data_IF_619908080212
#
_entry.id   IF_619908080212
#
_cell.length_a   1.000
_cell.length_b   1.000
_cell.length_c   1.000
_cell.angle_alpha   90.00
_cell.angle_beta   90.00
_cell.angle_gamma   90.00
#
_symmetry.space_group_name_H-M   'P 1'
#
loop_
_entity.id
_entity.type
_entity.pdbx_description
1 polymer ?
#
# COMPACT_ATOMS: atom_id res chain seq x y z
N UNK A 1 -13.28 23.28 15.06
CA UNK A 1 -11.88 23.92 15.60
C UNK A 1 -11.02 24.03 14.25
N UNK A 2 -10.47 25.34 13.24
CA UNK A 2 -9.70 24.82 12.29
C UNK A 2 -8.16 24.24 12.55
N UNK A 3 -7.42 23.76 11.83
CA UNK A 3 -6.61 22.72 13.05
C UNK A 3 -4.97 23.90 12.28
N UNK A 4 -4.16 23.67 13.34
CA UNK A 4 -3.33 25.24 13.64
C UNK A 4 -2.44 24.53 12.24
N UNK A 5 -2.30 26.38 11.46
CA UNK A 5 -0.67 26.34 10.62
C UNK A 5 -0.06 25.88 11.22
N UNK A 6 0.78 24.71 10.89
CA UNK A 6 2.53 24.20 10.81
C UNK A 6 2.87 22.90 11.08
N UNK A 7 1.26 21.75 11.22
CA UNK A 7 1.42 20.84 11.76
C UNK A 7 2.22 19.61 10.31
N UNK A 8 3.27 19.64 10.68
CA UNK A 8 3.93 18.84 9.59
C UNK A 8 4.15 17.54 10.02
N UNK A 9 3.36 16.67 8.96
CA UNK A 9 3.49 15.26 9.64
C UNK A 9 4.95 15.04 9.33
N UNK A 10 5.32 14.02 10.27
CA UNK A 10 6.49 13.86 10.49
C UNK A 10 7.20 12.49 9.49
N UNK A 11 5.78 12.06 8.30
CA UNK A 11 6.77 11.25 7.21
C UNK A 11 5.73 12.51 6.42
N UNK A 12 5.84 13.03 5.49
CA UNK A 12 5.01 13.23 4.63
C UNK A 12 4.23 13.12 3.84
N UNK A 13 3.68 13.28 3.39
CA UNK A 13 2.28 13.04 2.36
C UNK A 13 2.58 12.70 1.58
N UNK A 14 2.77 11.44 0.82
CA UNK A 14 2.85 10.91 -0.77
C UNK A 14 1.77 11.72 -1.08
N UNK A 15 1.99 12.64 -2.22
CA UNK A 15 1.49 12.85 -3.27
C UNK A 15 1.87 12.19 -4.72
N UNK A 16 0.32 11.85 -5.19
CA UNK A 16 -0.19 10.60 -5.75
C UNK A 16 0.30 10.72 -7.21
N UNK A 17 1.59 11.08 -7.73
CA UNK A 17 2.83 11.28 -8.27
C UNK A 17 3.65 10.00 -8.60
N UNK A 18 4.59 9.83 -6.86
CA UNK A 18 5.49 9.10 -6.41
C UNK A 18 5.73 7.71 -6.52
N UNK A 19 4.43 7.00 -6.78
CA UNK A 19 4.55 5.36 -6.13
C UNK A 19 4.37 5.18 -7.68
N UNK A 20 6.04 5.09 -8.26
CA UNK A 20 6.33 3.91 -9.35
C UNK A 20 5.07 3.75 -10.42
N UNK A 21 4.24 4.47 -10.89
CA UNK A 21 3.31 4.33 -11.69
C UNK A 21 2.20 3.61 -11.22
N UNK A 22 1.74 3.24 -9.95
CA UNK A 22 0.41 3.25 -9.85
C UNK A 22 -0.51 3.65 -9.72
N UNK A 23 -1.63 2.71 -10.09
CA UNK A 23 -2.98 3.29 -10.40
C UNK A 23 -3.82 2.96 -9.21
N UNK A 24 -4.65 4.35 -9.43
CA UNK A 24 -5.66 4.93 -8.48
C UNK A 24 -6.75 3.21 -7.94
N UNK A 25 -7.11 3.44 -6.80
CA UNK A 25 -8.43 2.73 -6.64
C UNK A 25 -9.61 2.43 -7.24
N UNK A 26 -9.97 3.61 -8.15
CA UNK A 26 -11.40 3.02 -8.40
C UNK A 26 -10.86 2.69 -9.93
N UNK A 27 -9.29 3.17 -10.43
CA UNK A 27 -9.11 2.57 -11.67
C UNK A 27 -9.01 0.81 -11.45
N UNK A 28 -8.01 0.33 -9.95
CA UNK A 28 -8.07 -0.82 -10.14
C UNK A 28 -9.65 -1.12 -9.93
N UNK A 29 -10.40 -0.59 -8.99
CA UNK A 29 -11.52 -1.66 -9.08
C UNK A 29 -12.60 -1.59 -10.62
N UNK A 30 -12.36 -0.82 -11.25
CA UNK A 30 -12.38 -0.69 -12.77
C UNK A 30 -12.36 -1.57 -13.83
N UNK A 31 -10.85 -1.85 -13.86
CA UNK A 31 -9.89 -2.62 -14.88
C UNK A 31 -10.94 -4.56 -13.92
N UNK A 32 -11.16 -4.32 -12.68
CA UNK A 32 -11.03 -5.98 -12.11
C UNK A 32 -12.48 -6.11 -12.07
N UNK A 33 -13.33 -5.34 -12.13
CA UNK A 33 -15.20 -5.19 -12.48
C UNK A 33 -15.12 -5.65 -13.68
N UNK A 34 -14.05 -5.01 -15.17
CA UNK A 34 -14.37 -5.45 -16.37
C UNK A 34 -13.59 -7.00 -16.47
N UNK A 35 -12.84 -7.53 -16.03
CA UNK A 35 -11.99 -8.87 -15.69
C UNK A 35 -13.25 -9.65 -15.11
N UNK A 36 -14.66 -9.32 -14.61
CA UNK A 36 -15.42 -10.27 -14.03
C UNK A 36 -15.46 -10.13 -12.17
N UNK A 37 -14.52 -10.09 -11.74
CA UNK A 37 -14.44 -9.15 -10.37
C UNK A 37 -15.19 -8.12 -10.08
N UNK A 38 -16.36 -7.90 -9.83
CA UNK A 38 -17.39 -6.58 -9.57
C UNK A 38 -16.39 -6.30 -8.32
N UNK A 39 -16.22 -5.68 -8.22
CA UNK A 39 -15.72 -4.27 -7.11
C UNK A 39 -15.58 -3.00 -6.72
N UNK A 40 -15.90 -2.44 -6.06
CA UNK A 40 -15.93 -0.75 -5.97
C UNK A 40 -14.24 -0.36 -5.36
N UNK A 41 -14.23 0.70 -5.22
CA UNK A 41 -13.01 1.46 -4.99
C UNK A 41 -12.75 0.96 -3.58
N UNK A 42 -13.16 0.78 -2.37
CA UNK A 42 -12.99 0.54 -1.05
C UNK A 42 -12.70 -0.60 -0.95
N UNK A 43 -13.62 -1.68 -1.73
CA UNK A 43 -13.47 -3.47 -1.84
C UNK A 43 -12.11 -2.85 -2.07
N UNK A 44 -11.86 -2.21 -3.50
CA UNK A 44 -9.79 -2.54 -4.01
C UNK A 44 -9.05 -2.40 -3.01
N UNK A 45 -9.26 -0.92 -2.44
CA UNK A 45 -8.63 -0.68 -1.31
C UNK A 45 -8.11 -1.78 0.12
N UNK A 46 -9.65 -2.67 0.26
CA UNK A 46 -9.51 -3.28 1.40
C UNK A 46 -8.83 -4.85 1.25
N UNK A 47 -8.74 -4.98 -0.13
CA UNK A 47 -8.03 -6.06 -0.65
C UNK A 47 -6.62 -6.03 -0.85
N UNK A 48 -5.93 -5.25 -1.31
CA UNK A 48 -4.95 -4.24 -1.43
C UNK A 48 -4.18 -4.03 0.07
N UNK A 49 -5.06 -3.67 0.74
CA UNK A 49 -3.59 -3.41 2.21
C UNK A 49 -4.25 -4.97 3.24
N UNK A 50 -4.92 -5.84 2.58
CA UNK A 50 -5.08 -7.35 3.15
C UNK A 50 -3.68 -7.89 2.35
N UNK A 51 -3.57 -7.85 1.30
CA UNK A 51 -2.71 -8.47 0.80
C UNK A 51 -1.03 -7.66 0.93
N UNK A 52 -1.02 -6.62 1.44
CA UNK A 52 0.25 -5.68 1.86
C UNK A 52 0.28 -6.37 3.38
N UNK A 53 -0.48 -7.03 4.16
CA UNK A 53 -0.30 -7.32 5.55
C UNK A 53 0.29 -8.63 5.77
N UNK A 54 -0.02 -9.47 4.33
CA UNK A 54 0.29 -10.45 4.54
C UNK A 54 1.53 -10.48 4.08
N UNK A 55 2.54 -9.52 3.33
CA UNK A 55 4.03 -9.05 3.13
C UNK A 55 4.45 -8.64 4.34
N UNK A 56 3.70 -7.98 5.27
CA UNK A 56 4.32 -7.43 6.48
C UNK A 56 4.81 -8.28 7.01
N UNK A 57 3.59 -9.29 7.60
CA UNK A 57 3.89 -10.27 8.69
C UNK A 57 4.99 -11.01 8.31
N UNK A 58 5.69 -11.63 7.18
CA UNK A 58 7.33 -11.92 7.31
C UNK A 58 7.90 -11.54 7.82
N UNK A 59 7.91 -10.02 7.10
CA UNK A 59 9.33 -9.15 7.20
C UNK A 59 9.18 -8.66 8.80
N UNK A 60 8.40 -8.79 9.32
CA UNK A 60 7.98 -8.50 11.03
C UNK A 60 8.90 -9.66 11.63
N UNK A 61 8.30 -10.74 11.05
CA UNK A 61 8.91 -11.76 11.95
C UNK A 61 10.73 -12.38 11.34
N UNK A 62 11.36 -11.90 10.07
CA UNK A 62 12.52 -12.26 9.93
C UNK A 62 13.27 -10.95 11.11
N UNK A 63 12.54 -9.38 11.11
CA UNK A 63 13.00 -8.53 11.75
C UNK A 63 13.18 -8.76 13.07
N UNK A 64 12.30 -9.78 13.68
CA UNK A 64 12.14 -9.99 15.59
C UNK A 64 11.16 -9.15 15.62
N UNK A 65 10.19 -8.49 15.20
CA UNK A 65 9.20 -7.35 15.26
C UNK A 65 8.10 -7.51 16.03
N UNK A 66 7.24 -7.32 16.47
CA UNK A 66 5.63 -7.56 16.71
C UNK A 66 4.72 -7.45 15.35
N UNK A 67 4.10 -9.05 15.82
CA UNK A 67 3.30 -9.06 14.71
C UNK A 67 1.83 -9.01 15.29
N UNK A 68 1.28 -8.17 15.58
CA UNK A 68 0.12 -7.68 16.13
C UNK A 68 -0.83 -7.22 14.99
N UNK A 69 -1.63 -7.57 14.60
CA UNK A 69 -3.07 -6.84 13.57
C UNK A 69 -3.20 -5.48 13.33
N UNK A 70 -2.58 -4.42 14.70
CA UNK A 70 -2.52 -3.26 14.52
C UNK A 70 -1.43 -2.79 13.68
N UNK A 71 -0.11 -3.43 14.33
CA UNK A 71 1.19 -3.16 13.85
C UNK A 71 1.36 -3.82 12.67
N UNK A 72 1.19 -4.75 12.12
CA UNK A 72 0.80 -4.96 10.89
C UNK A 72 0.00 -4.21 9.81
N UNK A 73 -1.43 -3.79 10.21
CA UNK A 73 -2.16 -2.83 9.47
C UNK A 73 -1.22 -0.99 9.67
N UNK A 74 -0.78 -0.58 10.24
CA UNK A 74 -0.28 0.61 10.52
C UNK A 74 1.20 -0.17 9.58
N UNK A 75 1.68 -0.66 9.41
CA UNK A 75 3.04 -0.76 8.46
C UNK A 75 2.50 -0.97 6.82
N UNK A 76 1.53 -2.00 6.85
CA UNK A 76 0.61 -2.21 5.53
C UNK A 76 0.07 -0.45 4.88
N UNK A 77 -0.42 -0.02 5.84
CA UNK A 77 -0.59 1.78 5.13
C UNK A 77 0.39 3.00 5.40
N UNK A 78 1.65 1.96 5.73
CA UNK A 78 2.88 3.04 5.48
C UNK A 78 3.37 3.58 3.97
N UNK A 79 3.72 4.98 3.73
CA UNK A 79 3.91 4.69 2.05
C UNK A 79 5.27 4.38 1.86
N UNK A 80 5.81 3.90 3.20
CA UNK A 80 7.53 4.04 2.38
C UNK A 80 7.10 2.52 2.55
N UNK A 81 6.53 1.57 3.30
CA UNK A 81 6.52 0.37 2.70
C UNK A 81 5.69 -0.74 1.76
N UNK A 82 4.72 0.34 1.46
CA UNK A 82 4.27 0.13 0.04
C UNK A 82 5.20 0.64 -0.97
N UNK A 83 6.10 1.57 -0.78
CA UNK A 83 7.26 2.11 -1.79
C UNK A 83 8.05 1.03 -2.02
N UNK A 84 8.78 0.62 -0.74
CA UNK A 84 9.91 -0.57 -1.12
C UNK A 84 8.89 -1.69 -1.77
N UNK A 85 8.22 -2.02 -1.38
CA UNK A 85 7.14 -3.47 -1.79
C UNK A 85 6.88 -2.98 -3.53
N UNK A 86 6.73 -1.91 -3.83
CA UNK A 86 6.86 -1.79 -5.20
C UNK A 86 7.65 -1.89 -6.31
N UNK A 87 8.95 -1.41 -5.86
CA UNK A 87 10.13 -1.18 -5.84
C UNK A 87 10.99 -2.79 -6.19
N UNK A 88 10.81 -3.83 -5.30
CA UNK A 88 10.89 -5.16 -5.20
C UNK A 88 10.15 -5.84 -6.62
N UNK A 89 8.89 -5.50 -6.26
CA UNK A 89 7.87 -6.07 -7.48
C UNK A 89 8.57 -5.64 -9.00
N UNK A 90 8.50 -4.31 -8.94
CA UNK A 90 9.49 -3.55 -10.63
C UNK A 90 10.65 -4.74 -10.41
N UNK A 91 11.33 -4.37 -9.75
CA UNK A 91 12.75 -4.96 -9.52
C UNK A 91 12.80 -6.65 -10.69
N UNK A 92 11.66 -7.05 -10.23
CA UNK A 92 11.59 -9.01 -10.18
C UNK A 92 10.86 -8.72 -11.29
N UNK A 93 9.89 -7.64 -12.18
CA UNK A 93 9.01 -7.72 -13.36
C UNK A 93 10.06 -7.23 -14.54
N UNK A 94 11.25 -7.00 -14.14
CA UNK A 94 11.89 -6.28 -15.28
C UNK A 94 13.22 -6.95 -15.45
N UNK A 95 13.44 -7.84 -14.24
CA UNK A 95 14.35 -9.27 -14.65
C UNK A 95 13.70 -10.28 -15.31
N UNK A 96 12.52 -10.48 -15.60
CA UNK A 96 11.64 -11.08 -16.52
C UNK A 96 11.54 -10.86 -17.61
N UNK A 97 11.87 -9.42 -18.32
CA UNK A 97 11.98 -9.19 -19.61
C UNK A 97 13.58 -9.43 -20.00
#
# INVERSE_FOLDING_TARGET
MPMPKGYKSEHGYATNKTFAGGEDYRTIATVMTKSGHKMNHATARNVFLSALRKIAKPVHQINNLPVSEEVLQKTAKDPRFQAGVADILNSINTQRK
#
